data_IF_919232186247
#
_entry.id   IF_919232186247
#
_cell.length_a   1.000
_cell.length_b   1.000
_cell.length_c   1.000
_cell.angle_alpha   90.00
_cell.angle_beta   90.00
_cell.angle_gamma   90.00
#
_symmetry.space_group_name_H-M   'P 1'
#
loop_
_entity.id
_entity.type
_entity.pdbx_description
1 polymer ?
#
# COMPACT_ATOMS: atom_id res chain seq x y z
N UNK A 1 16.55 8.81 -12.76
CA UNK A 1 17.43 9.99 -12.98
C UNK A 1 17.58 10.49 -14.74
N UNK A 2 16.27 10.76 -15.43
CA UNK A 2 16.20 10.38 -16.80
C UNK A 2 16.50 11.77 -17.48
N UNK A 3 16.74 12.95 -17.16
CA UNK A 3 16.71 14.57 -17.16
C UNK A 3 18.56 15.15 -17.61
N UNK A 4 19.37 14.21 -17.08
CA UNK A 4 20.47 14.93 -17.28
C UNK A 4 21.38 13.64 -17.85
N UNK A 5 21.10 12.29 -18.55
CA UNK A 5 22.48 11.34 -18.66
C UNK A 5 23.56 11.89 -18.99
N UNK A 6 23.05 12.38 -20.17
CA UNK A 6 24.36 12.90 -21.03
C UNK A 6 24.94 13.66 -20.40
N UNK A 7 25.08 14.59 -19.67
CA UNK A 7 26.00 15.53 -18.94
C UNK A 7 26.84 14.93 -18.06
N UNK A 8 25.29 14.20 -17.23
CA UNK A 8 25.86 13.79 -15.71
C UNK A 8 27.70 12.90 -16.25
N UNK A 9 27.19 11.79 -17.58
CA UNK A 9 28.22 10.77 -17.79
C UNK A 9 29.58 11.77 -18.37
N UNK A 10 29.32 12.59 -19.33
CA UNK A 10 30.30 13.66 -19.50
C UNK A 10 31.57 14.48 -18.38
N UNK A 11 30.77 15.00 -17.30
CA UNK A 11 31.15 15.67 -16.02
C UNK A 11 31.84 14.40 -14.98
N UNK A 12 31.04 13.18 -15.00
CA UNK A 12 31.35 12.14 -14.35
C UNK A 12 31.86 10.63 -15.16
N UNK A 13 33.33 10.78 -15.52
CA UNK A 13 33.45 9.53 -15.78
C UNK A 13 33.69 8.33 -15.70
N UNK A 14 33.81 8.56 -14.16
CA UNK A 14 33.57 7.16 -12.92
C UNK A 14 32.04 6.15 -13.16
N UNK A 15 31.34 7.42 -13.47
CA UNK A 15 29.66 7.03 -13.62
C UNK A 15 29.78 6.11 -14.87
N UNK A 16 30.06 4.53 -14.97
CA UNK A 16 30.24 4.03 -16.28
C UNK A 16 28.79 3.62 -16.22
N UNK A 17 28.40 2.56 -17.47
CA UNK A 17 27.20 1.94 -17.80
C UNK A 17 27.23 0.43 -16.69
N UNK A 18 28.48 0.13 -16.73
CA UNK A 18 28.41 -1.11 -15.91
C UNK A 18 28.51 -0.80 -14.42
N UNK A 19 28.87 0.31 -14.06
CA UNK A 19 28.70 0.76 -12.48
C UNK A 19 27.29 1.31 -12.21
N UNK A 20 26.56 1.69 -13.04
CA UNK A 20 25.04 1.42 -13.38
C UNK A 20 24.36 0.69 -12.89
N UNK A 21 24.35 -0.50 -13.76
CA UNK A 21 23.83 -1.33 -13.44
C UNK A 21 24.10 -2.34 -12.75
N UNK A 22 25.32 -2.63 -11.64
CA UNK A 22 25.46 -3.31 -10.72
C UNK A 22 24.97 -2.14 -9.22
N UNK A 23 25.07 -1.07 -9.74
CA UNK A 23 23.87 -0.19 -8.90
C UNK A 23 22.71 -0.59 -8.56
N UNK A 24 22.12 -0.46 -9.71
CA UNK A 24 20.69 -1.08 -10.12
C UNK A 24 20.03 -2.48 -9.77
N UNK A 25 21.03 -3.61 -9.64
CA UNK A 25 20.92 -4.58 -9.71
C UNK A 25 21.24 -4.71 -7.88
N UNK A 26 22.29 -4.33 -7.10
CA UNK A 26 22.28 -4.25 -6.08
C UNK A 26 21.04 -3.46 -5.37
N UNK A 27 20.63 -2.56 -5.99
CA UNK A 27 19.16 -1.46 -5.54
C UNK A 27 17.69 -2.24 -5.63
N UNK A 28 17.58 -3.08 -6.67
CA UNK A 28 16.42 -3.71 -6.63
C UNK A 28 16.21 -5.31 -5.77
N UNK A 29 17.57 -5.83 -5.37
CA UNK A 29 17.63 -7.23 -4.53
C UNK A 29 17.63 -6.43 -3.23
N UNK A 30 17.84 -5.06 -2.48
CA UNK A 30 17.26 -4.34 -1.28
C UNK A 30 16.24 -4.05 -1.42
N UNK A 31 15.52 -3.38 -2.45
CA UNK A 31 14.35 -2.84 -2.31
C UNK A 31 12.80 -4.19 -2.15
N UNK A 32 13.62 -4.85 -2.84
CA UNK A 32 12.41 -6.13 -2.62
C UNK A 32 12.45 -6.97 -0.83
N UNK A 33 13.83 -6.75 -0.47
CA UNK A 33 13.86 -7.28 0.55
C UNK A 33 13.26 -6.45 1.58
N UNK A 34 13.41 -5.19 1.57
CA UNK A 34 12.25 -3.79 2.51
C UNK A 34 11.44 -4.06 2.33
N UNK A 35 10.96 -4.67 1.62
CA UNK A 35 9.44 -4.88 1.31
C UNK A 35 8.56 -6.45 2.02
N UNK A 36 9.68 -7.24 2.08
CA UNK A 36 9.23 -8.27 2.15
C UNK A 36 9.46 -9.59 1.41
N UNK A 37 10.04 -9.45 0.39
CA UNK A 37 9.71 -10.69 -1.01
C UNK A 37 11.05 -10.89 -1.29
N UNK A 38 10.95 -12.33 -0.74
CA UNK A 38 12.36 -13.33 -1.03
C UNK A 38 12.03 -13.91 -1.68
N UNK A 39 13.30 -14.55 -2.36
CA UNK A 39 13.28 -16.14 -2.86
C UNK A 39 13.02 -17.04 -2.46
N UNK A 40 12.99 -17.18 -0.84
CA UNK A 40 12.71 -18.18 -0.21
C UNK A 40 11.73 -17.89 1.06
N UNK A 41 11.01 -18.48 1.44
CA UNK A 41 10.09 -17.61 2.57
C UNK A 41 11.14 -17.96 3.94
N UNK A 42 11.48 -16.66 4.39
CA UNK A 42 12.22 -16.61 5.65
C UNK A 42 11.39 -16.53 6.90
N UNK A 43 11.77 -17.60 8.15
CA UNK A 43 10.95 -17.80 9.05
C UNK A 43 11.45 -17.52 10.25
N UNK A 44 11.80 -17.18 11.10
CA UNK A 44 12.07 -16.08 12.48
C UNK A 44 11.09 -16.56 14.00
N UNK A 45 11.38 -17.39 15.01
CA UNK A 45 10.58 -17.68 15.75
C UNK A 45 8.92 -17.95 15.86
N UNK A 46 9.02 -18.55 14.31
CA UNK A 46 7.70 -18.73 14.17
C UNK A 46 6.50 -17.88 13.05
N UNK A 47 7.54 -16.44 13.23
CA UNK A 47 7.16 -15.63 12.29
C UNK A 47 7.78 -15.63 10.68
N UNK A 48 6.46 -15.50 9.92
CA UNK A 48 6.86 -15.32 8.23
C UNK A 48 7.21 -13.86 8.58
N UNK A 49 8.58 -13.32 7.96
CA UNK A 49 9.12 -12.02 7.89
C UNK A 49 9.04 -11.46 7.20
N UNK A 50 8.64 -12.05 5.88
CA UNK A 50 8.27 -11.25 5.05
C UNK A 50 6.58 -10.88 5.00
N UNK A 51 5.65 -11.62 5.47
CA UNK A 51 4.55 -11.04 6.10
C UNK A 51 4.21 -10.33 6.54
N UNK A 52 5.70 -10.18 7.72
CA UNK A 52 5.58 -9.19 8.83
C UNK A 52 5.45 -8.09 8.50
N UNK A 53 6.71 -7.40 7.66
CA UNK A 53 6.96 -6.80 6.36
C UNK A 53 6.47 -5.85 5.44
N UNK A 54 5.55 -6.81 5.12
CA UNK A 54 4.08 -6.27 4.32
C UNK A 54 3.01 -5.80 5.30
N UNK A 55 2.60 -6.33 6.33
CA UNK A 55 2.09 -5.83 7.51
C UNK A 55 2.48 -4.62 7.93
N UNK A 56 3.49 -4.26 8.27
CA UNK A 56 3.70 -2.91 8.55
C UNK A 56 3.83 -2.08 7.99
N UNK A 57 4.27 -2.25 6.90
CA UNK A 57 4.52 -1.47 5.37
C UNK A 57 3.18 -0.55 4.56
N UNK A 58 2.52 -2.00 4.34
CA UNK A 58 1.28 -1.95 3.37
C UNK A 58 0.37 -2.45 4.20
N UNK A 59 0.02 -2.77 4.96
CA UNK A 59 -1.29 -3.67 5.87
C UNK A 59 -2.06 -2.41 6.04
N UNK A 60 -2.00 -1.49 6.79
CA UNK A 60 -2.95 -0.03 6.97
C UNK A 60 -3.57 0.38 5.71
N UNK A 61 -2.89 0.53 4.59
CA UNK A 61 -3.31 1.02 3.34
C UNK A 61 -4.03 0.33 2.44
N UNK A 62 -3.78 -1.41 2.56
CA UNK A 62 -4.66 -1.95 1.84
C UNK A 62 -6.32 -1.90 2.77
N UNK A 63 -5.83 -2.31 3.56
CA UNK A 63 -7.08 -2.44 4.76
C UNK A 63 -8.20 -1.48 5.04
N UNK A 64 -7.51 -0.14 4.51
CA UNK A 64 -8.45 1.06 4.37
C UNK A 64 -8.80 0.82 3.08
N UNK A 65 -8.43 1.15 1.98
CA UNK A 65 -8.86 0.25 0.68
C UNK A 65 -10.07 -0.58 0.72
N UNK A 66 -9.80 -1.73 1.40
CA UNK A 66 -10.85 -2.84 1.72
C UNK A 66 -12.10 -2.49 2.40
N UNK A 67 -11.90 -1.88 3.44
CA UNK A 67 -12.76 -1.26 4.19
C UNK A 67 -13.80 -0.08 3.75
N UNK A 68 -13.12 0.59 2.69
CA UNK A 68 -14.03 1.77 2.04
C UNK A 68 -14.92 0.77 0.63
N UNK A 69 -14.04 0.11 0.11
CA UNK A 69 -14.90 -0.92 -0.99
C UNK A 69 -16.17 -1.30 -0.36
N UNK A 70 -16.12 -1.77 0.80
CA UNK A 70 -16.97 -2.16 1.59
C UNK A 70 -17.57 -1.70 1.72
N UNK A 71 -17.73 -0.18 2.70
CA UNK A 71 -18.35 0.24 3.02
C UNK A 71 -19.38 1.20 1.90
N UNK A 72 -18.69 1.47 1.03
CA UNK A 72 -19.13 1.87 -0.53
C UNK A 72 -20.43 0.91 -0.95
N UNK A 73 -19.74 -0.02 -0.78
CA UNK A 73 -20.93 -1.69 -1.17
C UNK A 73 -22.21 -1.28 -0.56
N UNK A 74 -21.83 -1.62 1.02
CA UNK A 74 -22.59 -1.39 2.00
C UNK A 74 -24.10 -0.52 2.02
N UNK A 75 -23.81 0.74 2.25
CA UNK A 75 -24.27 1.93 1.59
C UNK A 75 -25.18 2.41 0.24
N UNK A 76 -24.46 1.54 -0.64
CA UNK A 76 -25.18 1.48 -2.11
C UNK A 76 -26.57 1.99 -1.80
N UNK A 77 -27.34 0.99 -1.11
CA UNK A 77 -29.21 1.17 -0.85
C UNK A 77 -29.57 1.54 0.22
N UNK A 78 -28.83 2.13 1.39
CA UNK A 78 -29.08 2.37 2.12
C UNK A 78 -29.31 3.93 2.92
N UNK A 79 -29.96 4.54 3.54
CA UNK A 79 -29.96 5.86 3.68
C UNK A 79 -29.97 6.66 4.79
N UNK A 80 -29.34 5.98 5.36
CA UNK A 80 -28.59 6.18 7.16
C UNK A 80 -27.50 7.47 6.92
N UNK A 81 -27.08 8.24 8.31
CA UNK A 81 -26.83 9.36 8.26
C UNK A 81 -25.09 9.13 7.73
N UNK A 82 -24.44 8.54 8.63
CA UNK A 82 -22.79 7.14 8.44
C UNK A 82 -23.01 7.05 6.48
N UNK A 83 -24.01 6.94 5.78
CA UNK A 83 -24.01 6.05 4.21
C UNK A 83 -23.99 7.33 3.49
N UNK A 84 -24.45 8.95 3.72
CA UNK A 84 -24.33 9.94 2.94
C UNK A 84 -23.56 10.42 2.06
N UNK A 85 -22.27 10.46 2.83
CA UNK A 85 -21.07 11.21 1.84
C UNK A 85 -20.90 10.05 1.30
N UNK A 86 -20.95 8.61 1.32
CA UNK A 86 -20.39 7.56 0.60
C UNK A 86 -20.99 7.38 -0.68
N UNK A 87 -22.19 7.63 -0.02
CA UNK A 87 -23.26 7.00 -1.31
C UNK A 87 -23.40 7.97 -2.62
N UNK A 88 -23.27 8.85 -2.82
CA UNK A 88 -22.29 9.88 -3.97
C UNK A 88 -21.34 10.21 -4.39
N UNK A 89 -20.33 9.63 -3.74
CA UNK A 89 -18.86 9.91 -4.01
C UNK A 89 -18.63 8.50 -5.36
N UNK A 90 -18.22 9.08 -6.31
CA UNK A 90 -17.66 8.68 -7.23
C UNK A 90 -15.89 7.88 -7.39
N UNK A 91 -15.29 8.63 -6.79
CA UNK A 91 -13.92 8.35 -6.87
C UNK A 91 -13.46 8.87 -5.75
N UNK A 92 -12.43 8.38 -4.88
CA UNK A 92 -11.67 8.61 -4.08
C UNK A 92 -9.83 8.50 -4.08
N UNK A 93 -9.60 9.32 -4.14
CA UNK A 93 -7.72 9.49 -4.48
C UNK A 93 -7.14 9.42 -3.95
N UNK A 94 -5.89 9.12 -3.76
CA UNK A 94 -4.63 9.05 -2.62
C UNK A 94 -3.69 9.09 -3.48
N UNK A 95 -2.64 10.47 -2.70
CA UNK A 95 -1.58 10.67 -3.38
C UNK A 95 -0.72 10.43 -2.73
N UNK A 96 0.20 9.24 -3.08
CA UNK A 96 1.03 8.41 -2.39
C UNK A 96 2.62 8.88 -3.21
N UNK A 97 3.35 7.44 -2.60
CA UNK A 97 4.65 6.95 -3.20
C UNK A 97 4.77 6.11 -3.82
N UNK A 98 5.72 5.67 -4.45
CA UNK A 98 6.04 4.61 -5.00
C UNK A 98 5.86 3.67 -4.75
N UNK A 99 6.42 3.21 -3.41
CA UNK A 99 6.77 2.28 -2.55
C UNK A 99 5.40 1.94 -2.05
N UNK A 100 4.65 2.43 -1.59
CA UNK A 100 3.18 2.48 -1.15
C UNK A 100 2.41 1.75 -2.28
N UNK A 101 2.59 2.06 -3.71
CA UNK A 101 1.72 1.31 -4.58
C UNK A 101 2.39 -0.25 -5.10
N UNK A 102 4.03 0.08 -4.97
CA UNK A 102 4.61 -1.36 -5.32
C UNK A 102 4.57 -2.19 -3.98
N UNK A 103 4.02 -1.96 -2.48
CA UNK A 103 3.58 -2.66 -1.44
C UNK A 103 2.47 -3.42 -1.79
N UNK A 104 1.33 -2.73 -2.24
CA UNK A 104 -0.19 -2.78 -2.63
C UNK A 104 0.24 -3.98 -3.73
N UNK A 105 0.82 -3.52 -4.97
CA UNK A 105 0.86 -5.00 -5.92
C UNK A 105 1.68 -6.12 -5.04
N UNK A 106 2.80 -5.74 -4.25
CA UNK A 106 3.39 -7.18 -3.82
C UNK A 106 2.81 -7.37 -2.32
N UNK A 107 1.66 -7.54 -1.61
CA UNK A 107 1.11 -7.61 -1.25
C UNK A 107 -0.25 -8.90 -1.81
N UNK A 108 -0.83 -8.43 -3.00
CA UNK A 108 -1.50 -9.38 -4.07
C UNK A 108 -0.33 -10.22 -5.15
N UNK A 109 0.86 -10.19 -4.72
CA UNK A 109 1.45 -11.38 -5.65
C UNK A 109 2.13 -10.62 -6.97
N UNK A 110 1.92 -9.55 -7.53
CA UNK A 110 1.86 -9.26 -8.84
C UNK A 110 2.96 -8.05 -9.27
N UNK A 111 3.50 -7.63 -8.21
CA UNK A 111 4.87 -6.91 -8.52
C UNK A 111 5.79 -6.65 -9.65
N UNK A 112 6.05 -8.13 -9.59
CA UNK A 112 7.11 -9.09 -10.45
C UNK A 112 6.65 -9.08 -11.98
N UNK A 113 5.13 -9.62 -12.34
CA UNK A 113 4.38 -8.84 -13.39
C UNK A 113 4.06 -7.29 -13.58
N UNK A 114 3.53 -6.79 -12.89
CA UNK A 114 3.46 -5.31 -13.34
C UNK A 114 3.98 -4.40 -13.64
N UNK A 115 5.39 -4.50 -12.44
CA UNK A 115 6.21 -3.03 -12.77
C UNK A 115 7.44 -3.93 -13.04
N UNK A 116 7.65 -3.15 -14.65
CA UNK A 116 8.56 -3.70 -15.54
C UNK A 116 8.87 -2.06 -16.22
N UNK A 117 10.43 -2.19 -16.36
CA UNK A 117 11.80 -2.52 -16.00
C UNK A 117 11.81 -1.89 -14.19
N UNK A 118 12.67 -2.92 -13.70
CA UNK A 118 12.71 -2.21 -12.17
C UNK A 118 11.96 -3.13 -10.92
N UNK A 119 12.15 -2.17 -9.67
CA UNK A 119 11.31 -2.41 -8.54
C UNK A 119 10.05 -1.56 -8.17
N UNK A 120 10.40 0.01 -8.09
CA UNK A 120 9.18 1.34 -8.02
C UNK A 120 8.37 1.58 -9.42
N UNK A 121 7.31 1.45 -9.63
CA UNK A 121 6.38 2.42 -10.33
C UNK A 121 7.10 3.87 -10.80
N UNK A 122 7.22 3.52 -12.10
CA UNK A 122 7.61 5.31 -12.64
C UNK A 122 7.42 6.35 -12.01
N UNK A 123 7.55 7.63 -12.20
CA UNK A 123 6.90 8.88 -12.63
C UNK A 123 5.87 8.93 -12.63
N UNK A 124 4.47 9.58 -12.26
CA UNK A 124 3.19 9.99 -13.14
C UNK A 124 2.46 8.29 -12.57
N UNK A 125 2.77 6.99 -12.65
CA UNK A 125 2.17 5.74 -12.47
C UNK A 125 0.79 6.21 -11.37
N UNK A 126 -0.01 5.33 -11.49
CA UNK A 126 -1.32 5.55 -11.01
C UNK A 126 -2.11 3.86 -11.57
N UNK A 127 -2.55 3.50 -10.08
CA UNK A 127 -3.37 2.71 -10.20
C UNK A 127 -4.70 2.69 -9.93
N UNK A 128 -5.87 1.67 -9.80
CA UNK A 128 -7.51 2.22 -10.18
C UNK A 128 -7.69 0.71 -9.41
N UNK A 129 -8.47 0.87 -8.45
CA UNK A 129 -9.68 -0.31 -7.33
C UNK A 129 -10.95 0.07 -7.90
N UNK A 130 -11.39 -0.18 -9.23
CA UNK A 130 -12.92 -0.16 -9.51
C UNK A 130 -13.91 -0.88 -8.80
N UNK A 131 -14.38 -0.50 -8.23
CA UNK A 131 -16.04 -1.50 -7.44
C UNK A 131 -16.97 -1.64 -8.94
N UNK A 132 -17.45 -3.02 -9.08
CA UNK A 132 -18.49 -3.08 -9.28
C UNK A 132 -19.73 -3.98 -8.66
N UNK A 133 -20.95 -3.83 -8.62
CA UNK A 133 -21.39 -4.61 -8.72
C UNK A 133 -22.54 -5.80 -10.00
N UNK A 134 -22.36 -7.01 -9.78
CA UNK A 134 -23.20 -7.52 -10.84
C UNK A 134 -24.85 -7.73 -10.78
N UNK A 135 -25.23 -7.44 -12.16
CA UNK A 135 -26.39 -7.30 -12.04
C UNK A 135 -27.66 -8.38 -11.92
N UNK A 136 -26.69 -10.12 -11.96
CA UNK A 136 -27.09 -11.20 -12.24
C UNK A 136 -27.63 -11.75 -10.67
N UNK A 137 -26.07 -11.56 -9.92
CA UNK A 137 -25.68 -12.28 -8.93
C UNK A 137 -26.06 -11.35 -7.44
N UNK A 138 -26.07 -9.92 -8.05
CA UNK A 138 -25.73 -8.67 -7.00
C UNK A 138 -24.68 -9.03 -6.12
N UNK A 139 -23.29 -9.59 -6.34
CA UNK A 139 -22.28 -9.28 -5.55
C UNK A 139 -21.38 -8.41 -6.07
N UNK A 140 -20.41 -8.12 -4.93
CA UNK A 140 -19.58 -7.38 -5.19
C UNK A 140 -18.22 -7.75 -5.97
N UNK A 141 -17.73 -6.76 -6.76
CA UNK A 141 -16.18 -7.30 -7.76
C UNK A 141 -15.93 -5.93 -7.86
N UNK A 142 -13.99 -6.80 -8.02
CA UNK A 142 -13.25 -5.39 -8.33
C UNK A 142 -12.55 -5.64 -9.72
N UNK A 143 -11.76 -4.59 -10.24
CA UNK A 143 -11.50 -4.41 -11.49
C UNK A 143 -10.25 -3.54 -11.36
N UNK A 144 -8.99 -3.92 -11.17
CA UNK A 144 -7.79 -3.62 -10.98
C UNK A 144 -7.13 -3.04 -12.34
N UNK A 145 -6.97 -1.73 -12.37
CA UNK A 145 -6.12 -0.99 -13.80
C UNK A 145 -4.94 0.12 -13.22
N UNK A 146 -3.60 -0.68 -13.81
CA UNK A 146 -2.36 0.14 -14.10
C UNK A 146 -2.34 1.57 -14.88
N UNK A 147 -1.72 2.28 -14.58
CA UNK A 147 -0.91 3.58 -15.74
C UNK A 147 0.29 3.20 -15.26
N UNK A 148 1.74 3.07 -16.24
CA UNK A 148 2.82 2.86 -15.81
C UNK A 148 3.60 4.20 -15.48
N UNK A 149 3.62 5.04 -15.87
CA UNK A 149 3.68 6.52 -16.34
C UNK A 149 2.70 7.38 -17.00
N UNK A 150 3.40 9.02 -16.85
CA UNK A 150 3.38 10.05 -17.65
C UNK A 150 2.66 9.84 -19.25
N UNK A 151 2.92 8.89 -20.03
CA UNK A 151 2.74 8.44 -21.74
C UNK A 151 1.96 7.27 -21.84
N UNK A 152 2.03 6.30 -20.98
CA UNK A 152 1.41 5.32 -21.11
C UNK A 152 -0.27 5.35 -20.85
N UNK A 153 -0.99 4.23 -21.78
CA UNK A 153 -2.65 3.98 -21.59
C UNK A 153 -2.69 3.50 -20.08
N UNK A 154 -4.01 3.65 -19.50
CA UNK A 154 -4.40 3.13 -18.58
C UNK A 154 -5.22 1.63 -18.91
N UNK A 155 -4.47 0.71 -18.35
CA UNK A 155 -4.72 -0.82 -19.00
C UNK A 155 -5.46 -2.05 -17.29
N UNK A 156 -6.17 -2.79 -17.58
CA UNK A 156 -6.48 -3.81 -16.59
C UNK A 156 -5.44 -4.45 -16.34
N UNK A 157 -5.46 -5.21 -14.85
CA UNK A 157 -4.23 -6.30 -14.63
C UNK A 157 -4.71 -6.83 -13.32
N UNK A 158 -6.20 -7.30 -13.09
CA UNK A 158 -6.95 -7.71 -12.65
C UNK A 158 -6.35 -9.29 -12.61
N UNK A 159 -6.30 -9.56 -14.06
CA UNK A 159 -6.10 -11.01 -14.60
C UNK A 159 -4.46 -11.46 -13.93
N UNK A 160 -3.44 -10.47 -13.80
CA UNK A 160 -2.36 -11.10 -12.82
C UNK A 160 -2.58 -11.67 -11.33
N UNK A 161 -3.27 -11.49 -11.13
CA UNK A 161 -3.67 -12.24 -9.65
C UNK A 161 -4.00 -13.13 -9.60
N UNK A 162 -3.70 -14.17 -9.21
CA UNK A 162 -3.48 -15.62 -9.40
C UNK A 162 -5.02 -16.13 -8.99
N UNK A 163 -5.17 -15.86 -7.76
CA UNK A 163 -6.70 -15.90 -7.31
C UNK A 163 -8.04 -15.65 -8.31
N UNK A 164 -7.94 -14.40 -9.21
CA UNK A 164 -8.67 -13.92 -10.07
C UNK A 164 -8.78 -14.81 -11.15
N UNK A 165 -7.79 -15.90 -11.31
CA UNK A 165 -7.79 -16.85 -12.55
C UNK A 165 -8.18 -16.20 -13.94
N UNK A 166 -7.38 -15.54 -14.29
CA UNK A 166 -7.48 -14.62 -15.72
C UNK A 166 -8.77 -13.86 -16.13
N UNK A 167 -9.37 -13.31 -15.28
CA UNK A 167 -10.97 -12.94 -14.95
C UNK A 167 -10.39 -11.36 -14.95
N UNK A 168 -10.74 -10.63 -15.68
CA UNK A 168 -11.05 -9.19 -15.88
C UNK A 168 -11.77 -8.40 -14.36
N UNK A 169 -12.72 -9.00 -13.95
CA UNK A 169 -13.55 -8.85 -12.94
C UNK A 169 -13.17 -9.98 -11.40
N UNK A 170 -12.93 -9.76 -10.56
CA UNK A 170 -12.64 -10.51 -9.62
C UNK A 170 -13.30 -9.96 -8.40
N UNK A 171 -14.05 -11.40 -7.77
CA UNK A 171 -14.59 -11.70 -6.54
C UNK A 171 -13.95 -10.29 -5.10
N UNK A 172 -14.75 -9.57 -4.54
CA UNK A 172 -13.99 -8.63 -3.85
C UNK A 172 -13.83 -9.19 -2.37
N UNK A 173 -14.28 -10.15 -2.07
CA UNK A 173 -13.94 -11.06 -1.14
C UNK A 173 -12.13 -11.72 -1.09
N UNK A 174 -11.75 -11.66 -2.41
CA UNK A 174 -10.38 -12.13 -3.14
C UNK A 174 -9.33 -10.82 -2.58
N UNK A 175 -9.99 -9.45 -2.61
CA UNK A 175 -9.18 -8.22 -2.22
C UNK A 175 -9.18 -8.06 -0.61
N UNK A 176 -10.42 -8.51 -0.33
CA UNK A 176 -10.40 -8.68 1.45
C UNK A 176 -9.46 -9.38 2.06
N UNK A 177 -10.00 -10.99 1.29
CA UNK A 177 -8.68 -11.85 2.01
C UNK A 177 -7.24 -11.03 1.78
N UNK A 178 -6.77 -10.35 1.00
CA UNK A 178 -5.37 -10.09 1.00
C UNK A 178 -5.16 -8.80 1.95
N UNK A 179 -6.27 -7.96 2.46
CA UNK A 179 -6.51 -6.73 3.27
C UNK A 179 -6.35 -7.89 4.66
N UNK A 180 -7.25 -8.81 4.97
CA UNK A 180 -6.91 -9.43 6.04
C UNK A 180 -6.01 -10.34 6.59
N UNK A 181 -5.10 -10.95 5.77
CA UNK A 181 -3.86 -11.36 5.74
C UNK A 181 -2.66 -10.70 6.44
N UNK A 182 -2.70 -9.23 5.89
CA UNK A 182 -1.77 -8.57 6.37
C UNK A 182 -2.48 -7.68 7.28
N UNK A 183 -3.82 -7.36 8.14
CA UNK A 183 -3.57 -6.61 8.97
C UNK A 183 -2.85 -6.68 9.81
N UNK A 184 -2.89 -5.28 10.53
CA UNK A 184 -2.24 -5.14 11.97
C UNK A 184 -2.64 -5.47 12.87
N UNK A 185 -2.17 -6.35 13.51
CA UNK A 185 -2.90 -7.31 14.75
C UNK A 185 -2.88 -6.38 16.04
N UNK A 186 -1.74 -5.15 16.37
CA UNK A 186 -1.90 -4.21 17.03
C UNK A 186 -1.97 -2.86 16.46
N UNK A 187 -2.52 -1.86 17.16
CA UNK A 187 -2.90 -0.08 16.86
C UNK A 187 -1.11 0.30 16.25
N UNK A 188 -0.49 0.82 15.45
CA UNK A 188 1.01 1.17 14.64
C UNK A 188 1.42 1.67 16.19
N UNK A 189 0.96 2.65 16.94
CA UNK A 189 1.92 2.79 17.60
C UNK A 189 2.58 1.93 18.92
N UNK A 190 1.77 1.15 18.98
CA UNK A 190 2.32 0.01 19.61
C UNK A 190 2.81 -0.94 18.80
N UNK A 191 3.45 -0.64 18.20
CA UNK A 191 4.08 -1.87 16.92
C UNK A 191 5.62 -1.30 16.96
N UNK A 192 5.11 0.58 16.49
CA UNK A 192 6.30 1.10 16.02
C UNK A 192 7.24 2.41 16.88
N UNK A 193 6.26 2.02 17.91
CA UNK A 193 6.74 2.76 19.63
C UNK A 193 7.19 2.49 20.49
N UNK A 194 8.07 1.23 20.16
CA UNK A 194 8.48 0.28 21.01
C UNK A 194 9.94 0.70 21.38
N UNK A 195 10.40 0.94 22.81
CA UNK A 195 11.61 1.39 23.28
C UNK A 195 12.29 -0.23 23.49
N UNK A 196 13.21 -0.18 22.30
CA UNK A 196 14.25 -1.23 22.49
C UNK A 196 14.64 -1.63 23.61
N UNK A 197 14.80 -0.80 24.63
CA UNK A 197 15.93 -0.80 25.85
C UNK A 197 14.44 -1.47 27.22
N UNK A 198 13.23 -1.48 26.80
CA UNK A 198 12.46 -1.64 28.05
C UNK A 198 12.22 -3.35 27.99
N UNK A 199 12.02 -3.73 26.44
CA UNK A 199 11.45 -5.23 26.55
C UNK A 199 12.18 -6.16 26.76
N UNK A 200 13.44 -5.98 27.64
CA UNK A 200 14.46 -6.66 28.47
C UNK A 200 13.91 -7.09 29.62
N UNK A 201 13.00 -6.43 30.08
CA UNK A 201 12.59 -7.07 31.98
C UNK A 201 11.26 -7.16 31.77
N UNK A 202 11.27 -8.48 31.78
CA UNK A 202 10.48 -9.55 32.47
C UNK A 202 10.08 -9.05 33.92
N UNK A 203 8.67 -8.26 33.92
CA UNK A 203 8.38 -7.66 35.28
C UNK A 203 7.27 -8.70 35.52
N UNK A 204 7.74 -9.61 36.02
CA UNK A 204 7.37 -10.53 37.17
C UNK A 204 6.87 -9.56 38.22
N UNK A 205 5.66 -8.82 38.07
CA UNK A 205 4.52 -8.05 38.98
C UNK A 205 2.89 -8.18 38.57
N UNK A 206 2.39 -8.68 39.40
CA UNK A 206 0.92 -8.81 38.67
C UNK A 206 0.23 -7.32 38.58
N UNK A 207 -0.08 -6.64 37.49
CA UNK A 207 -0.93 -5.13 37.69
C UNK A 207 -2.29 -5.79 38.22
N UNK A 208 -2.65 -5.22 38.90
CA UNK A 208 -4.08 -4.70 39.10
C UNK A 208 -4.87 -4.23 38.86
N UNK A 209 -6.12 -4.41 38.48
CA UNK A 209 -6.74 -3.32 37.44
C UNK A 209 -6.76 -2.03 37.57
N UNK A 210 -6.34 -1.15 37.24
CA UNK A 210 -6.21 0.52 36.74
C UNK A 210 -7.43 0.51 36.29
N UNK A 211 -8.56 1.39 37.03
CA UNK A 211 -9.63 2.45 36.82
C UNK A 211 -10.02 3.66 35.43
N UNK A 212 -10.42 3.70 34.59
CA UNK A 212 -10.10 4.29 33.70
C UNK A 212 -9.98 6.01 33.78
N UNK A 213 -8.89 6.54 32.93
CA UNK A 213 -8.72 8.17 33.32
C UNK A 213 -9.99 8.85 32.85
N UNK A 214 -10.41 9.77 32.88
CA UNK A 214 -11.04 11.02 32.61
C UNK A 214 -10.60 11.61 31.53
N UNK A 215 -11.73 12.02 30.46
CA UNK A 215 -11.45 12.83 29.41
C UNK A 215 -10.55 14.21 29.92
N UNK A 216 -9.57 14.89 29.15
CA UNK A 216 -9.24 16.29 28.84
C UNK A 216 -9.59 16.80 27.76
N UNK A 217 -10.18 17.53 28.04
CA UNK A 217 -9.98 18.97 27.08
C UNK A 217 -8.78 19.26 26.45
N UNK A 218 -9.63 19.64 24.87
CA UNK A 218 -8.53 20.16 23.88
C UNK A 218 -8.58 21.69 23.93
N UNK A 219 -6.74 21.69 23.79
CA UNK A 219 -6.35 23.17 24.31
C UNK A 219 -5.99 22.90 22.51
N UNK A 220 -6.32 23.89 21.32
CA UNK A 220 -5.51 24.08 20.41
C UNK A 220 -3.91 24.70 20.68
N UNK A 221 -2.61 24.46 20.25
CA UNK A 221 -1.53 25.04 20.12
C UNK A 221 -0.64 24.54 19.33
N UNK A 222 -0.54 26.01 17.92
CA UNK A 222 0.51 25.80 16.97
C UNK A 222 1.77 25.85 17.03
N UNK A 223 2.15 24.59 16.42
CA UNK A 223 3.71 24.50 16.33
C UNK A 223 4.36 23.97 14.87
N UNK A 224 5.02 25.03 14.05
CA UNK A 224 5.33 24.79 13.01
C UNK A 224 6.43 23.34 12.34
N UNK A 225 6.45 22.86 11.71
CA UNK A 225 7.29 21.69 10.91
C UNK A 225 7.63 22.32 9.76
N UNK A 226 8.91 23.33 9.74
CA UNK A 226 9.24 23.89 8.73
C UNK A 226 10.42 23.15 8.11
N UNK A 227 9.90 23.11 6.74
CA UNK A 227 10.47 22.39 5.73
C UNK A 227 10.69 20.79 5.52
N UNK A 228 9.59 20.06 4.67
CA UNK A 228 10.32 18.96 3.93
C UNK A 228 10.17 19.61 2.78
N UNK A 229 11.40 19.26 2.09
CA UNK A 229 11.94 19.07 0.70
C UNK A 229 10.41 19.33 -0.10
N UNK A 230 9.71 19.88 -1.04
CA UNK A 230 9.04 20.00 -2.13
C UNK A 230 9.78 19.34 -3.83
N UNK A 231 9.22 18.16 -3.34
CA UNK A 231 9.25 17.37 -4.71
C UNK A 231 8.06 16.55 -4.81
N UNK A 232 7.42 17.64 -5.69
CA UNK A 232 5.70 16.83 -5.68
C UNK A 232 5.91 15.78 -6.84
N UNK A 233 5.75 14.65 -6.23
CA UNK A 233 6.22 13.40 -7.01
C UNK A 233 4.61 12.67 -6.49
N UNK A 234 3.64 12.91 -7.00
CA UNK A 234 2.73 12.64 -6.47
C UNK A 234 1.71 11.26 -7.30
N UNK A 235 1.78 9.65 -6.89
CA UNK A 235 1.34 8.63 -7.55
C UNK A 235 -0.53 8.85 -7.05
N UNK A 236 -1.20 8.31 -7.82
CA UNK A 236 -2.60 8.75 -7.65
C UNK A 236 -2.81 7.08 -7.30
N UNK A 237 -3.96 6.67 -6.34
CA UNK A 237 -4.54 5.36 -6.17
C UNK A 237 -6.03 5.92 -6.64
N UNK A 238 -6.53 5.42 -6.77
CA UNK A 238 -8.32 5.55 -7.39
C UNK A 238 -9.05 4.43 -6.92
N UNK A 239 -10.18 4.98 -6.01
CA UNK A 239 -10.80 4.24 -6.13
C UNK A 239 -12.15 4.65 -6.90
N UNK A 240 -12.79 3.97 -7.88
CA UNK A 240 -13.83 4.09 -8.36
C UNK A 240 -14.97 3.69 -8.62
N UNK A 241 -16.07 3.91 -8.28
CA UNK A 241 -17.31 3.37 -8.11
C UNK A 241 -18.44 2.82 -9.54
N UNK A 242 -18.66 2.18 -10.10
CA UNK A 242 -19.71 1.75 -10.76
C UNK A 242 -20.72 0.43 -10.43
N UNK A 243 -21.64 1.41 -9.51
CA UNK A 243 -22.94 0.59 -8.89
C UNK A 243 -24.05 0.89 -8.97
#
# INVERSE_FOLDING_TARGET
>A
QIHFNETLRKVSPWFTDDLYKEIDEIYIQTTRYLNGIFETKITFNGLDIGLELMRIRGGAFINELASRLKFKFDCYNKDTAECRWIKGLKYYAYSVHDSTIFQFFAIMGIDRKVIKPGVYPAYAAASFVELWRNETDKQPYFRLLYRANDTSPIYPITMEIDKCQGKEFCDLQVFRDFAEKVKLYKPVPELCEVNPEEEGKETTEAKQPRTPPSVPEEKEDGGACLHMFTSALTMLLCICSKI
#
